data_IF_402444526102
#
_entry.id   IF_402444526102
#
_cell.length_a   1.000
_cell.length_b   1.000
_cell.length_c   1.000
_cell.angle_alpha   90.00
_cell.angle_beta   90.00
_cell.angle_gamma   90.00
#
_symmetry.space_group_name_H-M   'P 1'
#
loop_
_entity.id
_entity.type
_entity.pdbx_description
1 polymer ?
#
# COMPACT_ATOMS: atom_id res chain seq x y z
N UNK A 1 3.66 51.37 3.53
CA UNK A 1 3.82 50.92 2.66
C UNK A 1 4.52 50.67 1.37
N UNK A 2 4.83 49.35 1.56
CA UNK A 2 5.11 48.44 0.20
C UNK A 2 5.42 47.13 0.60
N UNK A 3 4.74 45.79 0.13
CA UNK A 3 4.88 44.45 0.80
C UNK A 3 6.10 43.82 0.44
N UNK A 4 6.20 42.97 1.70
CA UNK A 4 7.39 41.50 1.46
C UNK A 4 6.27 40.78 0.53
N UNK A 5 6.80 40.44 -0.82
CA UNK A 5 7.03 38.79 -1.68
C UNK A 5 7.08 37.86 -0.54
N UNK A 6 6.37 36.76 0.23
CA UNK A 6 6.43 36.04 0.86
C UNK A 6 5.99 35.22 -1.12
N UNK A 7 7.69 35.02 -1.69
CA UNK A 7 6.77 33.40 -2.37
C UNK A 7 6.64 32.51 -1.65
N UNK A 8 5.31 31.96 -2.31
CA UNK A 8 4.62 30.88 -1.51
C UNK A 8 5.50 29.96 -2.20
N UNK A 9 6.46 28.94 -1.52
CA UNK A 9 6.78 28.11 -1.13
C UNK A 9 6.16 26.76 -1.83
N UNK A 10 5.74 26.97 -3.08
CA UNK A 10 5.03 25.89 -3.61
C UNK A 10 5.20 24.56 -3.51
N UNK A 11 5.01 24.17 -2.29
CA UNK A 11 5.45 22.85 -1.25
C UNK A 11 4.98 21.43 -2.71
N UNK A 12 5.39 20.82 -3.37
CA UNK A 12 4.86 19.89 -4.04
C UNK A 12 3.55 19.18 -3.80
N UNK A 13 2.62 20.01 -4.31
CA UNK A 13 1.16 19.42 -3.71
C UNK A 13 1.32 17.95 -4.02
N UNK A 14 1.99 16.93 -2.95
CA UNK A 14 2.36 15.90 -2.48
C UNK A 14 1.19 14.87 -2.54
N UNK A 15 1.30 14.28 -4.13
CA UNK A 15 0.47 13.25 -4.25
C UNK A 15 -0.12 12.10 -3.78
N UNK A 16 -1.31 12.48 -2.84
CA UNK A 16 -1.70 12.25 -2.38
C UNK A 16 -1.86 10.26 -1.69
N UNK A 17 -1.11 9.54 -2.22
CA UNK A 17 -1.31 8.14 -2.43
C UNK A 17 0.36 7.79 -1.61
N UNK A 18 1.33 8.60 -1.77
CA UNK A 18 2.90 7.89 -1.66
C UNK A 18 3.08 8.20 0.04
N UNK A 19 2.59 8.77 0.50
CA UNK A 19 2.15 9.45 1.58
C UNK A 19 1.30 8.44 2.88
N UNK A 20 -0.06 8.27 2.21
CA UNK A 20 -0.50 7.40 2.67
C UNK A 20 0.08 6.28 2.75
N UNK A 21 0.89 5.58 2.00
CA UNK A 21 1.56 4.07 1.64
C UNK A 21 3.14 4.40 3.00
N UNK A 22 3.43 5.35 2.90
CA UNK A 22 4.39 5.79 3.97
C UNK A 22 4.06 5.93 5.46
N UNK A 23 2.49 5.98 5.70
CA UNK A 23 1.92 5.84 6.94
C UNK A 23 1.23 4.82 6.72
N UNK A 24 0.98 4.01 6.12
CA UNK A 24 0.20 2.98 6.35
C UNK A 24 1.48 1.75 6.69
N UNK A 25 2.62 1.93 6.15
CA UNK A 25 3.73 0.87 6.47
C UNK A 25 4.08 0.90 7.55
N UNK A 26 4.48 2.33 8.12
CA UNK A 26 4.84 2.65 9.53
C UNK A 26 3.76 1.93 10.47
N UNK A 27 2.29 2.30 10.30
CA UNK A 27 1.31 1.28 11.06
C UNK A 27 1.25 0.30 11.09
N UNK A 28 1.47 -0.18 10.51
CA UNK A 28 1.58 -1.98 9.89
C UNK A 28 2.81 -2.07 10.64
N UNK A 29 3.71 -1.42 11.19
CA UNK A 29 5.38 -2.36 11.40
C UNK A 29 5.30 -2.59 13.01
N UNK A 30 4.11 -1.28 13.27
CA UNK A 30 3.75 -1.10 14.76
C UNK A 30 2.88 -2.15 15.57
N UNK A 31 2.19 -3.02 14.17
CA UNK A 31 1.40 -4.09 15.04
C UNK A 31 -0.06 -4.19 15.35
N UNK A 32 -0.38 -2.54 15.62
CA UNK A 32 -1.44 -2.31 16.21
C UNK A 32 -2.50 -2.50 15.65
N UNK A 33 -2.31 -2.55 13.77
CA UNK A 33 -3.15 -2.60 12.86
C UNK A 33 -4.46 -3.11 12.67
N UNK A 34 -5.61 -2.73 12.73
CA UNK A 34 -6.68 -3.78 12.15
C UNK A 34 -7.03 -4.40 10.71
N UNK A 35 -7.65 -5.54 10.30
CA UNK A 35 -7.86 -5.81 9.21
C UNK A 35 -8.61 -5.07 8.36
N UNK A 36 -9.70 -4.68 9.17
CA UNK A 36 -10.87 -3.31 8.80
C UNK A 36 -9.76 -1.89 8.51
N UNK A 37 -9.10 -1.06 9.81
CA UNK A 37 -8.45 -0.22 9.19
C UNK A 37 -7.50 -0.04 7.93
N UNK A 38 -6.80 -1.53 7.63
CA UNK A 38 -5.54 -1.39 6.75
C UNK A 38 -6.99 -1.44 5.32
N UNK A 39 -7.90 -1.70 5.21
CA UNK A 39 -9.09 -2.08 3.87
C UNK A 39 -9.33 -0.78 3.47
N UNK A 40 -9.88 0.03 4.73
CA UNK A 40 -10.28 1.33 4.73
C UNK A 40 -9.20 2.16 4.33
N UNK A 41 -7.92 2.35 4.62
CA UNK A 41 -7.05 3.15 4.22
C UNK A 41 -6.81 2.89 2.69
N UNK A 42 -6.72 1.32 1.99
CA UNK A 42 -6.27 0.54 0.76
C UNK A 42 -7.33 1.43 -0.09
N UNK A 43 -8.74 1.57 0.25
CA UNK A 43 -9.99 2.03 -0.26
C UNK A 43 -9.76 3.56 -0.68
N UNK A 44 -8.52 4.60 0.20
CA UNK A 44 -8.57 5.58 -0.02
C UNK A 44 -7.57 5.89 -1.38
N UNK A 45 -6.77 5.04 -1.95
CA UNK A 45 -6.00 5.14 -2.55
C UNK A 45 -5.80 5.29 -4.23
N UNK A 46 -5.85 6.38 -4.87
CA UNK A 46 -6.37 6.72 -6.60
C UNK A 46 -5.48 5.46 -7.60
N UNK A 47 -4.65 5.35 -7.47
CA UNK A 47 -3.41 4.35 -7.87
C UNK A 47 -4.00 2.79 -7.97
N UNK A 48 -4.70 2.39 -9.47
CA UNK A 48 -5.64 1.26 -9.70
C UNK A 48 -4.68 -0.06 -9.19
N UNK A 49 -3.20 0.00 -9.08
CA UNK A 49 -2.32 -1.17 -8.46
C UNK A 49 -3.13 -1.47 -6.91
N UNK A 50 -3.40 -0.35 -6.11
CA UNK A 50 -4.08 -0.60 -4.45
C UNK A 50 -4.79 -1.16 -4.38
N UNK A 51 -5.76 -1.52 -5.44
CA UNK A 51 -6.73 -2.07 -5.73
C UNK A 51 -6.68 -3.56 -5.67
N UNK A 52 -5.31 -3.97 -5.99
CA UNK A 52 -5.00 -5.12 -5.78
C UNK A 52 -5.19 -6.04 -4.86
N UNK A 53 -4.48 -5.25 -3.43
CA UNK A 53 -4.68 -5.72 -2.20
C UNK A 53 -5.89 -5.47 -1.66
N UNK A 54 -6.88 -5.35 -2.40
CA UNK A 54 -8.22 -5.33 -1.93
C UNK A 54 -8.96 -7.15 -2.75
N UNK A 55 -8.13 -7.72 -3.30
CA UNK A 55 -8.89 -8.73 -3.76
C UNK A 55 -9.16 -9.99 -2.77
N UNK A 56 -10.36 -10.39 -3.03
CA UNK A 56 -11.05 -11.50 -1.84
C UNK A 56 -10.83 -12.74 -2.49
N UNK A 57 -10.90 -12.91 -3.89
CA UNK A 57 -11.20 -14.52 -4.14
C UNK A 57 -10.25 -15.02 -5.33
N UNK A 58 -9.70 -14.09 -6.25
CA UNK A 58 -8.37 -14.29 -7.08
C UNK A 58 -7.04 -13.73 -6.97
N UNK A 59 -5.76 -14.58 -7.40
CA UNK A 59 -4.83 -13.56 -7.49
C UNK A 59 -4.66 -12.55 -8.51
N UNK A 60 -4.01 -11.46 -7.90
CA UNK A 60 -3.36 -10.26 -8.89
C UNK A 60 -2.06 -10.20 -8.98
N UNK A 61 -2.02 -9.66 -10.05
CA UNK A 61 -0.59 -9.97 -10.21
C UNK A 61 -0.14 -7.79 -10.47
N UNK A 62 0.78 -7.35 -10.63
CA UNK A 62 0.63 -6.01 -10.31
C UNK A 62 2.07 -5.69 -10.83
N UNK A 63 2.68 -4.43 -11.48
CA UNK A 63 3.84 -4.14 -11.57
C UNK A 63 4.91 -4.23 -10.52
N UNK A 64 5.93 -4.36 -11.01
CA UNK A 64 6.96 -4.57 -9.77
C UNK A 64 7.46 -2.97 -9.10
N UNK A 65 7.32 -2.30 -7.86
CA UNK A 65 8.36 -1.16 -7.53
C UNK A 65 8.83 -1.39 -6.45
N UNK A 66 9.94 -0.97 -6.33
CA UNK A 66 10.41 -1.15 -4.30
C UNK A 66 9.56 -0.70 -3.44
N UNK A 67 8.66 0.34 -4.13
CA UNK A 67 7.40 0.64 -3.08
C UNK A 67 6.26 -0.06 -2.88
N UNK A 68 6.01 -0.70 -3.69
CA UNK A 68 4.74 -1.63 -3.79
C UNK A 68 4.87 -2.90 -3.11
N UNK A 69 6.58 -2.76 -3.85
CA UNK A 69 6.92 -4.19 -2.83
C UNK A 69 6.93 -4.24 -1.51
N UNK A 70 7.27 -3.34 -1.40
CA UNK A 70 7.58 -2.72 0.45
C UNK A 70 6.18 -3.02 1.39
N UNK A 71 5.30 -2.59 0.79
CA UNK A 71 3.64 -2.23 1.00
C UNK A 71 2.93 -3.93 1.35
N UNK A 72 3.31 -4.68 -0.28
CA UNK A 72 2.76 -5.95 -0.11
C UNK A 72 3.77 -7.09 0.71
N UNK A 73 4.96 -6.45 1.23
CA UNK A 73 5.80 -7.72 2.42
C UNK A 73 4.92 -7.09 3.63
N UNK A 74 4.74 -5.86 4.28
CA UNK A 74 3.85 -5.58 4.86
C UNK A 74 2.51 -6.34 5.79
N UNK A 75 1.81 -6.55 4.50
CA UNK A 75 0.46 -6.62 4.36
C UNK A 75 0.65 -8.19 4.36
N UNK A 76 1.64 -8.86 3.99
CA UNK A 76 1.54 -9.60 4.10
C UNK A 76 2.05 -10.50 5.72
N UNK A 77 3.21 -9.91 6.15
CA UNK A 77 3.43 -10.19 7.98
C UNK A 77 1.82 -9.80 8.96
N UNK A 78 1.03 -8.71 8.26
CA UNK A 78 -0.24 -8.83 9.46
C UNK A 78 -1.25 -9.51 8.96
N UNK A 79 -1.02 -10.60 7.82
CA UNK A 79 -1.67 -11.45 7.16
C UNK A 79 -2.80 -11.05 6.29
N UNK A 80 -2.64 -9.53 6.08
CA UNK A 80 -4.08 -9.17 5.45
C UNK A 80 -4.15 -9.89 4.08
N UNK A 81 -2.77 -10.17 3.08
CA UNK A 81 -2.69 -10.98 2.23
C UNK A 81 -1.87 -12.24 2.21
N UNK A 82 -1.88 -13.18 1.47
CA UNK A 82 -0.27 -14.41 1.88
C UNK A 82 0.97 -13.91 1.14
N UNK A 83 1.71 -13.89 2.27
CA UNK A 83 2.91 -13.23 1.57
C UNK A 83 3.06 -13.08 -0.27
N UNK A 84 3.71 -12.09 -0.07
CA UNK A 84 3.76 -12.13 -1.77
C UNK A 84 5.05 -12.64 -2.47
N UNK A 85 5.05 -12.69 -3.63
CA UNK A 85 6.23 -13.50 -4.61
C UNK A 85 6.32 -12.58 -6.05
N UNK A 86 7.46 -12.28 -6.00
CA UNK A 86 8.09 -11.87 -6.85
C UNK A 86 7.43 -12.89 -8.51
N UNK A 87 7.32 -12.45 -9.51
CA UNK A 87 6.93 -13.03 -10.59
C UNK A 87 7.34 -12.64 -12.03
N UNK A 88 7.29 -13.36 -13.11
CA UNK A 88 7.81 -12.91 -14.76
C UNK A 88 9.15 -12.31 -14.10
N UNK A 89 10.17 -12.85 -13.76
CA UNK A 89 11.53 -12.66 -13.86
C UNK A 89 11.54 -10.99 -12.66
N UNK A 90 10.82 -11.18 -11.79
CA UNK A 90 11.20 -10.06 -10.49
C UNK A 90 10.29 -8.60 -11.34
N UNK A 91 9.70 -9.05 -12.30
CA UNK A 91 9.25 -7.32 -13.53
C UNK A 91 7.50 -7.51 -12.28
N UNK A 92 7.30 -8.33 -11.63
CA UNK A 92 5.51 -8.26 -11.65
C UNK A 92 5.69 -9.04 -10.00
N UNK A 93 4.89 -8.22 -9.10
CA UNK A 93 4.28 -8.85 -7.64
C UNK A 93 3.34 -10.24 -7.58
N UNK A 94 3.10 -10.92 -7.26
CA UNK A 94 1.75 -11.84 -6.96
C UNK A 94 1.22 -11.63 -5.54
N UNK A 95 0.15 -11.16 -5.53
CA UNK A 95 -0.86 -11.05 -4.76
C UNK A 95 -1.87 -11.79 -4.11
N UNK A 96 -2.32 -12.66 -3.67
CA UNK A 96 -3.26 -13.41 -3.15
C UNK A 96 -3.92 -12.85 -1.58
N UNK A 97 -5.46 -12.86 -1.77
CA UNK A 97 -6.18 -13.03 -0.52
C UNK A 97 -5.74 -13.97 0.54
N UNK A 98 -5.57 -13.48 1.65
CA UNK A 98 -5.42 -14.43 3.02
C UNK A 98 -6.91 -15.03 2.99
N UNK A 99 -6.70 -16.60 2.92
CA UNK A 99 -7.97 -17.29 3.94
C UNK A 99 -8.03 -17.67 4.74
N UNK A 100 -9.01 -17.35 5.53
CA UNK A 100 -9.31 -17.75 7.40
C UNK A 100 -9.21 -19.25 7.40
N UNK A 101 -9.51 -20.29 6.51
CA UNK A 101 -8.87 -21.52 6.64
C UNK A 101 -7.83 -21.85 6.69
N UNK A 102 -6.59 -20.56 7.06
CA UNK A 102 -5.20 -20.92 6.84
C UNK A 102 -4.81 -20.91 8.05
N UNK A 103 -5.50 -20.29 9.22
CA UNK A 103 -5.36 -20.58 11.13
C UNK A 103 -6.17 -21.91 11.39
N UNK A 104 -5.04 -22.78 10.77
CA UNK A 104 -4.82 -23.86 11.89
C UNK A 104 -3.93 -24.16 12.68
#
# INVERSE_FOLDING_TARGET
MSANRTGSVMVPKLTDDEQKQALLIQSLKDGMTSQAFVRSVLQTFRHPDYAAFLTEKNHRSIMYSDVMWALAVQLGRCEFIRPPKPTHANTRIRIEPFSNREKK
#
